data_IF_382899500938
#
_entry.id   IF_382899500938
#
_cell.length_a   1.000
_cell.length_b   1.000
_cell.length_c   1.000
_cell.angle_alpha   90.00
_cell.angle_beta   90.00
_cell.angle_gamma   90.00
#
_symmetry.space_group_name_H-M   'P 1'
#
loop_
_entity.id
_entity.type
_entity.pdbx_description
1 polymer ?
#
# COMPACT_ATOMS: atom_id res chain seq x y z
N UNK A 1 7.17 32.55 -9.67
CA UNK A 1 8.05 31.82 -9.06
C UNK A 1 6.75 31.54 -7.82
N UNK A 2 6.21 30.46 -7.85
CA UNK A 2 5.15 29.48 -6.54
C UNK A 2 6.23 29.41 -5.54
N UNK A 3 5.64 29.85 -4.53
CA UNK A 3 6.06 29.53 -2.91
C UNK A 3 5.93 27.93 -2.88
N UNK A 4 6.73 26.94 -2.59
CA UNK A 4 6.34 25.84 -1.89
C UNK A 4 6.47 26.13 -0.36
N UNK A 5 5.36 25.44 0.06
CA UNK A 5 5.37 25.94 1.53
C UNK A 5 5.17 24.30 1.25
N UNK A 6 6.26 24.50 2.31
CA UNK A 6 7.07 23.33 3.00
C UNK A 6 5.97 23.01 4.62
N UNK A 7 5.09 22.79 4.87
CA UNK A 7 4.33 22.46 5.86
C UNK A 7 4.72 21.11 6.18
N UNK A 8 6.04 21.03 6.84
CA UNK A 8 6.26 19.76 7.78
C UNK A 8 4.84 19.50 8.47
N UNK A 9 3.77 18.66 8.04
CA UNK A 9 3.22 18.10 9.01
C UNK A 9 3.79 16.69 9.39
N UNK A 10 3.53 16.10 10.51
CA UNK A 10 3.77 15.26 10.72
C UNK A 10 2.77 14.29 10.92
N UNK A 11 2.20 13.63 9.86
CA UNK A 11 1.16 12.58 10.07
C UNK A 11 1.75 11.87 10.44
N UNK A 12 1.12 11.49 11.79
CA UNK A 12 1.59 9.87 12.77
C UNK A 12 0.53 8.84 12.70
N UNK A 13 -0.31 9.03 11.96
CA UNK A 13 -0.90 7.72 11.68
C UNK A 13 -1.07 7.62 9.99
N UNK A 14 -1.63 6.45 9.69
CA UNK A 14 -2.07 6.09 8.47
C UNK A 14 -2.99 7.13 7.87
N UNK A 15 -4.20 7.45 8.44
CA UNK A 15 -5.13 8.66 8.46
C UNK A 15 -4.80 9.94 7.98
N UNK A 16 -3.52 10.24 8.49
CA UNK A 16 -3.37 11.45 8.66
C UNK A 16 -2.19 11.34 7.26
N UNK A 17 -1.58 10.37 6.75
CA UNK A 17 -1.30 10.32 5.65
C UNK A 17 -2.43 10.42 4.43
N UNK A 18 -3.36 9.57 4.51
CA UNK A 18 -4.26 9.59 3.20
C UNK A 18 -5.13 10.62 3.53
N UNK A 19 -5.27 11.40 4.47
CA UNK A 19 -5.84 13.08 3.99
C UNK A 19 -5.23 13.47 3.96
N UNK A 20 -3.55 13.87 3.54
CA UNK A 20 -2.35 14.32 3.26
C UNK A 20 -2.67 14.04 1.96
N UNK A 21 -2.70 13.28 1.50
CA UNK A 21 -2.36 12.83 -0.26
C UNK A 21 -3.58 12.91 -1.10
N UNK A 22 -5.32 13.18 -0.31
CA UNK A 22 -6.01 13.57 -0.91
C UNK A 22 -6.06 14.52 -1.12
N UNK A 23 -5.56 15.83 0.53
CA UNK A 23 -5.34 17.35 0.01
C UNK A 23 -4.17 17.81 -1.24
N UNK A 24 -3.84 17.09 -1.59
CA UNK A 24 -2.46 16.84 -2.42
C UNK A 24 -2.79 16.60 -4.09
N UNK A 25 -4.07 15.82 -3.86
CA UNK A 25 -4.63 15.10 -5.02
C UNK A 25 -4.27 14.07 -6.19
N UNK A 26 -3.62 13.26 -4.84
CA UNK A 26 -2.67 11.91 -5.25
C UNK A 26 -3.86 11.10 -5.36
N UNK A 27 -5.19 11.18 -4.33
CA UNK A 27 -6.05 10.55 -4.00
C UNK A 27 -7.68 10.68 -4.29
N UNK A 28 -8.09 10.43 -5.33
CA UNK A 28 -9.39 11.33 -5.84
C UNK A 28 -10.83 10.41 -5.50
N UNK A 29 -10.67 9.40 -5.86
CA UNK A 29 -11.44 8.36 -5.79
C UNK A 29 -11.63 7.10 -4.33
N UNK A 30 -13.06 7.43 -3.58
CA UNK A 30 -13.83 6.64 -2.24
C UNK A 30 -12.76 5.05 -2.05
N UNK A 31 -12.91 4.43 -3.39
CA UNK A 31 -12.23 3.11 -3.40
C UNK A 31 -10.51 2.96 -3.00
N UNK A 32 -9.94 3.95 -4.11
CA UNK A 32 -8.56 3.92 -3.56
C UNK A 32 -8.48 4.50 -1.88
N UNK A 33 -9.06 5.63 -1.65
CA UNK A 33 -9.48 6.04 -0.28
C UNK A 33 -9.01 5.17 1.02
N UNK A 34 -10.65 4.26 0.63
CA UNK A 34 -10.82 3.41 1.65
C UNK A 34 -9.80 1.96 1.82
N UNK A 35 -9.54 1.78 0.73
CA UNK A 35 -8.68 0.31 0.69
C UNK A 35 -7.20 1.03 1.15
N UNK A 36 -6.30 2.28 0.93
CA UNK A 36 -5.43 2.57 1.68
C UNK A 36 -5.39 3.00 3.39
N UNK A 37 -6.40 3.38 3.65
CA UNK A 37 -7.02 3.33 4.68
C UNK A 37 -7.23 2.08 5.93
N UNK A 38 -7.32 1.16 5.28
CA UNK A 38 -7.66 -0.49 5.55
C UNK A 38 -5.98 -0.87 5.43
N UNK A 39 -5.29 -0.55 4.86
CA UNK A 39 -3.88 -0.91 4.81
C UNK A 39 -2.57 -0.39 5.26
N UNK A 40 -2.44 -0.47 6.77
CA UNK A 40 -1.81 0.74 7.95
C UNK A 40 -0.01 0.51 7.39
N UNK A 41 0.29 1.13 6.17
CA UNK A 41 1.42 1.66 5.79
C UNK A 41 2.57 1.09 6.86
N UNK A 42 2.37 1.46 8.25
CA UNK A 42 3.48 1.52 9.06
C UNK A 42 3.72 -0.07 9.89
N UNK A 43 2.55 -0.69 9.36
CA UNK A 43 3.34 -2.74 9.90
C UNK A 43 4.11 -2.95 8.51
N UNK A 44 4.54 -2.03 7.43
CA UNK A 44 5.26 -2.77 6.06
C UNK A 44 6.82 -2.28 6.85
N UNK A 45 6.68 -0.97 7.50
CA UNK A 45 7.76 -0.26 8.17
C UNK A 45 8.74 -1.83 9.29
N UNK A 46 10.14 -2.08 9.19
CA UNK A 46 10.81 -2.22 10.70
C UNK A 46 10.60 -1.43 11.77
N UNK A 47 10.47 -2.22 13.34
CA UNK A 47 10.28 -1.56 14.20
C UNK A 47 10.86 -0.20 14.53
N UNK A 48 12.02 0.18 14.25
CA UNK A 48 13.02 1.00 14.25
C UNK A 48 12.57 2.48 13.42
N UNK A 49 11.44 2.13 12.47
CA UNK A 49 11.28 3.32 11.78
C UNK A 49 9.59 3.31 11.32
N UNK A 50 8.86 3.43 11.98
CA UNK A 50 7.85 3.35 12.54
C UNK A 50 7.20 5.01 12.42
N UNK A 51 7.60 5.65 13.35
CA UNK A 51 7.55 7.06 12.84
C UNK A 51 7.85 7.91 11.72
N UNK A 52 8.38 7.35 10.55
CA UNK A 52 8.57 7.77 9.50
C UNK A 52 7.73 7.14 8.97
N UNK A 53 7.33 6.25 8.65
CA UNK A 53 6.02 5.65 7.93
C UNK A 53 5.13 6.53 7.22
N UNK A 54 4.28 7.29 7.85
CA UNK A 54 3.09 7.89 7.50
C UNK A 54 3.86 9.28 6.65
N UNK A 55 5.06 9.68 6.17
CA UNK A 55 5.89 10.49 5.51
C UNK A 55 5.32 10.62 4.18
N UNK A 56 5.18 11.23 3.14
CA UNK A 56 4.81 11.13 1.96
C UNK A 56 6.58 10.78 0.92
N UNK A 57 7.21 9.88 1.78
CA UNK A 57 8.56 9.99 1.40
C UNK A 57 9.15 8.01 0.76
N UNK A 58 9.83 7.63 -0.43
CA UNK A 58 10.24 6.69 -0.17
C UNK A 58 10.63 6.32 1.05
N UNK A 59 11.20 4.92 0.95
CA UNK A 59 12.15 4.43 2.49
C UNK A 59 12.58 2.84 1.93
N UNK A 60 14.06 3.03 2.46
CA UNK A 60 14.72 1.62 2.01
C UNK A 60 15.35 0.73 3.18
N UNK A 61 15.40 0.10 3.72
CA UNK A 61 15.88 -0.55 4.83
C UNK A 61 16.72 -2.33 4.04
N UNK A 62 18.18 -2.35 4.07
CA UNK A 62 18.35 -4.03 3.43
C UNK A 62 17.89 -3.73 2.21
N UNK A 63 17.24 -4.94 1.79
CA UNK A 63 16.50 -5.24 0.29
C UNK A 63 15.11 -4.47 0.09
N UNK A 64 14.33 -4.07 1.06
CA UNK A 64 13.19 -3.57 1.69
C UNK A 64 13.01 -2.14 0.44
N UNK A 65 12.77 -2.12 -0.05
CA UNK A 65 12.03 -1.07 -0.24
C UNK A 65 10.35 -0.43 -0.55
N UNK A 66 10.19 0.64 -0.20
CA UNK A 66 8.47 0.79 -0.09
C UNK A 66 8.99 2.22 -1.37
N UNK A 67 7.97 2.79 -1.98
CA UNK A 67 7.77 3.90 -2.37
C UNK A 67 6.79 4.35 -1.95
N UNK A 68 6.93 6.23 -2.37
CA UNK A 68 6.29 7.05 -1.88
C UNK A 68 4.73 7.00 -1.88
N UNK A 69 4.00 6.90 -0.93
CA UNK A 69 2.38 6.84 -0.64
C UNK A 69 1.85 7.35 -1.78
N UNK A 70 2.43 8.87 -2.62
CA UNK A 70 1.93 9.48 -3.73
C UNK A 70 1.76 8.11 -4.91
N UNK A 71 3.25 8.32 -5.01
CA UNK A 71 3.18 7.02 -6.47
C UNK A 71 2.30 5.56 -6.45
N UNK A 72 2.22 5.00 -5.26
CA UNK A 72 1.17 4.24 -4.81
C UNK A 72 0.08 4.70 -5.74
N UNK A 73 -0.45 5.76 -4.66
CA UNK A 73 -2.02 6.39 -4.88
C UNK A 73 -2.39 7.15 -6.24
N UNK A 74 -1.04 7.60 -6.99
CA UNK A 74 -1.10 8.02 -8.35
C UNK A 74 -1.38 6.35 -9.10
N UNK A 75 -0.19 5.69 -9.06
CA UNK A 75 -0.22 4.34 -9.36
C UNK A 75 -1.81 3.88 -9.72
N UNK A 76 -2.51 3.49 -8.37
CA UNK A 76 -3.53 2.86 -8.14
C UNK A 76 -4.72 4.05 -8.58
N UNK A 77 -4.83 4.68 -8.79
CA UNK A 77 -6.21 5.83 -9.54
C UNK A 77 -5.77 5.79 -11.32
N UNK A 78 -4.42 5.79 -11.59
CA UNK A 78 -4.37 5.65 -13.04
C UNK A 78 -4.79 4.10 -13.55
N UNK A 79 -4.67 3.09 -13.18
CA UNK A 79 -5.40 1.73 -13.34
C UNK A 79 -6.28 1.62 -13.53
N UNK A 80 -7.39 2.18 -12.41
CA UNK A 80 -8.80 2.24 -12.46
C UNK A 80 -9.06 0.44 -11.74
N UNK A 81 -8.76 0.35 -10.86
CA UNK A 81 -8.80 -1.50 -10.62
C UNK A 81 -10.23 -1.70 -10.19
N UNK A 82 -10.60 -2.47 -10.94
CA UNK A 82 -12.01 -2.38 -10.00
C UNK A 82 -12.42 -3.98 -9.78
N UNK A 83 -13.51 -4.64 -9.16
CA UNK A 83 -13.56 -6.17 -9.06
C UNK A 83 -13.79 -7.23 -10.10
N UNK A 84 -12.81 -7.77 -9.96
CA UNK A 84 -12.63 -9.10 -10.81
C UNK A 84 -12.05 -8.28 -11.72
N UNK A 85 -10.83 -7.75 -11.96
CA UNK A 85 -9.78 -7.44 -13.27
C UNK A 85 -8.84 -8.20 -12.39
N UNK A 86 -7.80 -8.49 -13.28
CA UNK A 86 -6.10 -9.19 -13.01
C UNK A 86 -4.85 -8.03 -12.82
N UNK A 87 -4.50 -8.20 -12.32
CA UNK A 87 -3.48 -7.48 -11.71
C UNK A 87 -2.01 -7.84 -11.26
N UNK A 88 -0.59 -7.59 -11.91
CA UNK A 88 0.45 -7.86 -11.91
C UNK A 88 1.19 -6.72 -11.13
N UNK A 89 1.77 -7.33 -10.55
CA UNK A 89 3.01 -6.17 -9.92
C UNK A 89 4.16 -7.09 -9.72
N UNK A 90 5.08 -5.91 -10.69
CA UNK A 90 6.58 -6.15 -10.85
C UNK A 90 7.23 -5.88 -9.99
N UNK A 91 8.26 -6.33 -8.89
CA UNK A 91 8.96 -5.71 -8.05
C UNK A 91 8.06 -5.69 -6.89
N UNK A 92 7.21 -6.73 -6.54
CA UNK A 92 6.24 -6.77 -5.26
C UNK A 92 7.05 -6.36 -4.05
N UNK A 93 8.27 -6.95 -3.65
CA UNK A 93 8.40 -6.13 -2.25
C UNK A 93 7.90 -7.08 -1.46
N UNK A 94 8.15 -6.45 -0.33
CA UNK A 94 7.34 -7.12 1.08
C UNK A 94 5.75 -6.61 1.03
N UNK A 95 4.93 -6.91 -0.34
CA UNK A 95 3.74 -6.59 -0.77
C UNK A 95 3.02 -5.57 -0.18
N UNK A 96 3.08 -4.54 0.30
CA UNK A 96 2.03 -3.52 0.68
C UNK A 96 1.20 -2.96 -0.27
N UNK A 97 1.89 -2.94 -1.81
CA UNK A 97 1.15 -2.48 -3.49
C UNK A 97 0.04 -3.62 -3.24
N UNK A 98 0.31 -5.34 -3.13
CA UNK A 98 -0.45 -5.72 -3.98
C UNK A 98 -1.49 -5.94 -2.79
N UNK A 99 -1.08 -6.09 -1.09
CA UNK A 99 -2.32 -5.46 -0.65
C UNK A 99 -3.06 -4.94 -0.79
N UNK A 100 -2.96 -3.84 -1.10
CA UNK A 100 -4.10 -2.68 -1.00
C UNK A 100 -5.00 -2.86 -2.05
N UNK A 101 -4.13 -3.31 -3.51
CA UNK A 101 -4.54 -4.00 -4.74
C UNK A 101 -5.98 -5.12 -4.37
N UNK A 102 -5.76 -5.85 -3.87
CA UNK A 102 -6.46 -6.84 -3.27
C UNK A 102 -7.83 -6.89 -2.81
N UNK A 103 -7.74 -5.54 -2.20
CA UNK A 103 -8.76 -4.78 -1.55
C UNK A 103 -9.87 -4.06 -3.12
N UNK A 104 -9.20 -3.76 -3.83
CA UNK A 104 -9.64 -3.21 -5.29
C UNK A 104 -10.27 -4.01 -5.93
N UNK A 105 -9.86 -5.56 -6.17
CA UNK A 105 -9.94 -6.12 -6.78
C UNK A 105 -11.39 -7.52 -6.50
N UNK A 106 -11.15 -7.34 -5.22
CA UNK A 106 -12.73 -8.56 -5.03
C UNK A 106 -11.98 -9.95 -5.05
N UNK A 107 -13.33 -10.79 -4.48
CA UNK A 107 -13.37 -11.92 -4.51
C UNK A 107 -12.81 -12.83 -5.58
N UNK A 108 -13.34 -12.34 -6.81
CA UNK A 108 -12.93 -12.43 -7.97
C UNK A 108 -12.03 -12.28 -9.02
N UNK A 109 -11.29 -11.12 -8.49
CA UNK A 109 -10.08 -10.74 -8.68
C UNK A 109 -8.88 -11.69 -9.01
N UNK A 110 -7.66 -11.32 -10.11
CA UNK A 110 -6.23 -11.69 -9.77
C UNK A 110 -5.01 -10.90 -9.30
N UNK A 111 -4.69 -11.38 -8.59
CA UNK A 111 -3.53 -10.70 -7.82
C UNK A 111 -2.29 -11.17 -7.90
N UNK A 112 -1.30 -11.12 -8.88
CA UNK A 112 -0.07 -11.30 -9.05
C UNK A 112 1.38 -10.48 -9.09
N UNK A 113 2.14 -11.17 -8.06
CA UNK A 113 3.71 -9.99 -7.49
C UNK A 113 4.74 -11.17 -8.08
N UNK A 114 5.89 -10.25 -8.83
CA UNK A 114 7.00 -10.90 -8.67
C UNK A 114 7.92 -10.27 -7.73
N UNK A 115 8.81 -11.09 -7.41
CA UNK A 115 9.77 -10.40 -6.60
C UNK A 115 11.22 -11.06 -6.85
N UNK A 116 12.21 -10.74 -7.26
CA UNK A 116 13.62 -11.19 -7.25
C UNK A 116 14.12 -12.38 -6.17
N UNK A 117 13.60 -11.18 -5.06
CA UNK A 117 14.43 -11.39 -3.71
C UNK A 117 13.51 -12.65 -2.62
N UNK A 118 13.40 -13.49 -2.51
CA UNK A 118 12.65 -15.00 -1.75
C UNK A 118 12.74 -14.56 -0.55
N UNK A 119 13.85 -14.11 0.59
CA UNK A 119 13.63 -13.32 1.50
C UNK A 119 12.55 -11.92 1.40
N UNK A 120 11.92 -11.48 0.44
CA UNK A 120 11.18 -10.14 0.54
C UNK A 120 10.00 -11.01 0.28
N UNK A 121 9.73 -12.01 -0.60
CA UNK A 121 8.60 -12.85 -0.52
C UNK A 121 8.15 -13.28 1.26
N UNK A 122 9.26 -13.71 1.49
CA UNK A 122 8.61 -14.47 2.56
C UNK A 122 8.44 -13.61 3.38
N UNK A 123 8.88 -12.31 3.21
CA UNK A 123 8.34 -11.48 4.38
C UNK A 123 7.08 -10.92 3.82
N UNK A 124 6.29 -10.54 3.09
CA UNK A 124 5.10 -10.92 1.96
C UNK A 124 4.29 -11.42 2.39
N UNK A 125 4.36 -12.83 2.45
CA UNK A 125 3.69 -13.33 3.18
C UNK A 125 3.14 -13.61 4.53
N UNK A 126 3.92 -13.01 5.40
CA UNK A 126 4.03 -12.91 6.94
C UNK A 126 3.09 -11.65 7.30
N UNK A 127 3.47 -10.71 5.82
CA UNK A 127 2.82 -9.25 6.15
C UNK A 127 1.56 -9.29 5.55
N UNK A 128 1.12 -10.39 4.65
CA UNK A 128 -0.54 -11.47 4.31
C UNK A 128 -0.99 -11.96 5.47
N UNK A 129 -0.28 -12.54 6.41
CA UNK A 129 -1.29 -13.37 7.50
C UNK A 129 -1.06 -12.19 8.25
N UNK A 130 -0.67 -11.48 8.88
CA UNK A 130 -0.47 -10.19 9.72
C UNK A 130 -2.05 -9.61 9.01
N UNK A 131 -1.87 -8.93 8.47
CA UNK A 131 -3.06 -8.15 7.89
C UNK A 131 -4.49 -9.20 8.27
N UNK A 132 -4.45 -10.58 7.48
CA UNK A 132 -5.96 -10.77 7.38
C UNK A 132 -6.10 -11.14 8.71
N UNK A 133 -5.15 -11.49 10.10
CA UNK A 133 -5.65 -11.45 11.38
C UNK A 133 -6.19 -10.70 11.98
N UNK A 134 -5.45 -9.09 11.69
CA UNK A 134 -5.48 -7.89 12.32
C UNK A 134 -6.57 -7.26 11.82
N UNK A 135 -6.52 -6.75 10.36
CA UNK A 135 -7.19 -5.62 9.84
C UNK A 135 -8.91 -5.93 9.43
N UNK A 136 -9.77 -5.46 10.50
CA UNK A 136 -10.94 -5.38 10.71
C UNK A 136 -11.53 -5.18 9.29
N UNK A 137 -10.69 -4.72 8.22
CA UNK A 137 -11.06 -4.67 6.77
C UNK A 137 -11.63 -6.03 6.22
N UNK A 138 -10.81 -7.15 6.56
CA UNK A 138 -11.61 -8.93 6.46
C UNK A 138 -12.96 -8.86 6.45
N UNK A 139 -13.27 -8.17 7.54
CA UNK A 139 -14.78 -8.66 8.31
C UNK A 139 -15.43 -7.50 7.23
N UNK A 140 -15.19 -6.71 6.27
CA UNK A 140 -16.06 -5.56 5.55
C UNK A 140 -15.66 -5.55 4.22
N UNK A 141 -14.60 -6.23 3.72
CA UNK A 141 -14.05 -5.77 2.05
C UNK A 141 -14.11 -7.21 1.89
N UNK A 142 -14.98 -7.42 0.25
CA UNK A 142 -13.92 -8.64 -0.28
C UNK A 142 -12.58 -8.46 -0.67
N UNK A 143 -11.43 -9.09 -0.96
CA UNK A 143 -10.50 -9.41 -0.93
C UNK A 143 -9.33 -10.32 -1.84
N UNK A 144 -9.16 -10.01 -2.53
CA UNK A 144 -8.11 -10.66 -3.72
C UNK A 144 -6.94 -11.18 -3.09
N UNK A 145 -6.92 -12.27 -2.41
CA UNK A 145 -5.06 -12.59 -1.80
C UNK A 145 -4.32 -12.61 -2.52
N UNK A 146 -2.86 -11.66 -2.78
CA UNK A 146 -2.00 -11.85 -3.52
C UNK A 146 -1.09 -13.01 -3.35
N UNK A 147 -1.03 -13.59 -4.66
CA UNK A 147 0.10 -14.51 -5.00
C UNK A 147 1.78 -14.31 -5.75
N UNK A 148 2.46 -14.38 -4.25
CA UNK A 148 3.88 -14.01 -4.61
C UNK A 148 4.87 -15.35 -5.38
N UNK A 149 5.73 -14.81 -6.63
CA UNK A 149 6.49 -15.78 -7.43
C UNK A 149 7.72 -15.11 -7.31
N UNK A 150 8.64 -15.81 -7.53
CA UNK A 150 9.95 -15.50 -7.61
C UNK A 150 10.22 -15.26 -9.33
#
# INVERSE_FOLDING_TARGET
MGQFISTSHNDNSNDELINSLIRREYIHTINVEKAFRCVDRGFYYTSGSKQIAYRDNAWQSDKIHLSAPSVYATALECLDLQKGHTFLNIGSGVGYLSTVAGLLLGVNGVNHGIEIHKSLIDIAYTKLDEFKQNAAAIDYFEFCEPVFIE
#
